data_IF_732338672743
#
_entry.id   IF_732338672743
#
_cell.length_a   1.000
_cell.length_b   1.000
_cell.length_c   1.000
_cell.angle_alpha   90.00
_cell.angle_beta   90.00
_cell.angle_gamma   90.00
#
_symmetry.space_group_name_H-M   'P 1'
#
loop_
_entity.id
_entity.type
_entity.pdbx_description
1 polymer ?
#
# COMPACT_ATOMS: atom_id res chain seq x y z
N UNK A 1 64.14 -24.33 -8.87
CA UNK A 1 63.33 -24.16 -7.54
C UNK A 1 62.21 -23.81 -8.03
N UNK A 2 61.36 -24.10 -9.15
CA UNK A 2 59.92 -23.20 -9.65
C UNK A 2 59.07 -24.01 -9.74
N UNK A 3 58.30 -25.00 -8.98
CA UNK A 3 57.05 -25.40 -9.15
C UNK A 3 55.82 -24.57 -7.88
N UNK A 4 56.04 -23.66 -7.02
CA UNK A 4 55.58 -23.97 -6.40
C UNK A 4 54.65 -22.76 -6.46
N UNK A 5 54.67 -21.42 -7.68
CA UNK A 5 54.19 -20.58 -7.90
C UNK A 5 53.00 -20.64 -8.49
N UNK A 6 52.91 -21.58 -9.69
CA UNK A 6 51.40 -21.91 -10.21
C UNK A 6 50.23 -22.23 -9.31
N UNK A 7 49.99 -22.61 -8.00
CA UNK A 7 48.90 -23.55 -7.76
C UNK A 7 48.84 -22.65 -6.76
N UNK A 8 49.29 -21.72 -6.56
CA UNK A 8 48.87 -20.44 -5.12
C UNK A 8 47.79 -19.56 -5.64
N UNK A 9 48.12 -19.21 -7.14
CA UNK A 9 47.06 -18.35 -7.68
C UNK A 9 45.93 -18.71 -8.14
N UNK A 10 45.60 -20.31 -8.50
CA UNK A 10 44.66 -20.82 -9.61
C UNK A 10 43.48 -20.92 -7.77
N UNK A 11 44.07 -21.19 -6.93
CA UNK A 11 43.30 -21.86 -5.43
C UNK A 11 42.68 -20.35 -5.05
N UNK A 12 43.32 -19.21 -4.97
CA UNK A 12 42.87 -17.96 -4.34
C UNK A 12 41.67 -17.87 -5.43
N UNK A 13 41.58 -17.76 -6.69
CA UNK A 13 40.99 -16.88 -7.87
C UNK A 13 39.93 -17.78 -7.80
N UNK A 14 39.97 -19.27 -7.55
CA UNK A 14 38.31 -20.23 -6.94
C UNK A 14 38.14 -19.57 -5.63
N UNK A 15 38.49 -19.27 -4.80
CA UNK A 15 37.88 -18.94 -3.77
C UNK A 15 37.06 -17.65 -3.22
N UNK A 16 37.49 -16.51 -4.57
CA UNK A 16 37.30 -15.03 -4.91
C UNK A 16 35.57 -15.14 -5.30
N UNK A 17 35.84 -16.74 -6.52
CA UNK A 17 34.63 -16.60 -7.13
C UNK A 17 33.22 -17.46 -6.47
N UNK A 18 33.62 -17.83 -5.30
CA UNK A 18 32.61 -18.72 -4.25
C UNK A 18 32.03 -17.50 -2.96
N UNK A 19 32.91 -16.36 -2.98
CA UNK A 19 32.31 -14.97 -2.24
C UNK A 19 32.10 -14.41 -2.85
N UNK A 20 31.29 -14.01 -4.02
CA UNK A 20 30.99 -13.20 -4.92
C UNK A 20 29.60 -13.69 -5.28
N UNK A 21 29.57 -15.06 -5.25
CA UNK A 21 28.03 -15.69 -5.46
C UNK A 21 27.03 -15.88 -4.07
N UNK A 22 27.07 -14.87 -3.10
CA UNK A 22 26.50 -15.54 -1.90
C UNK A 22 26.12 -14.44 -1.83
N UNK A 23 26.28 -13.09 -2.38
CA UNK A 23 25.54 -11.83 -2.20
C UNK A 23 24.35 -11.63 -2.98
N UNK A 24 23.89 -12.56 -4.19
CA UNK A 24 22.97 -12.65 -4.68
C UNK A 24 21.79 -13.13 -4.65
N UNK A 25 21.72 -13.49 -3.10
CA UNK A 25 20.66 -13.71 -2.77
C UNK A 25 19.63 -13.00 -2.36
N UNK A 26 18.15 -13.21 -2.90
CA UNK A 26 16.77 -12.57 -2.80
C UNK A 26 16.82 -11.21 -2.53
N UNK A 27 17.07 -10.03 -3.45
CA UNK A 27 16.12 -9.35 -3.62
C UNK A 27 14.30 -10.38 -3.18
N UNK A 28 13.37 -10.09 -2.26
CA UNK A 28 12.39 -10.95 -2.30
C UNK A 28 11.46 -9.22 -2.74
N UNK A 29 10.96 -9.31 -4.37
CA UNK A 29 10.70 -8.37 -5.26
C UNK A 29 9.20 -8.66 -4.17
N UNK A 30 8.62 -7.80 -3.26
CA UNK A 30 7.96 -7.46 -2.56
C UNK A 30 6.62 -6.51 -3.84
N UNK A 31 6.25 -7.97 -4.53
CA UNK A 31 5.43 -7.74 -5.10
C UNK A 31 3.96 -6.81 -4.40
N UNK A 32 3.96 -5.61 -3.82
CA UNK A 32 2.94 -5.16 -3.65
C UNK A 32 1.67 -5.41 -4.79
N UNK A 33 0.95 -6.60 -4.85
CA UNK A 33 -0.34 -6.58 -5.74
C UNK A 33 -1.30 -5.69 -5.01
N UNK A 34 -1.02 -4.20 -5.55
CA UNK A 34 -1.51 -3.10 -5.27
C UNK A 34 -3.38 -3.39 -5.31
N UNK A 35 -3.68 -3.24 -4.29
CA UNK A 35 -5.53 -3.09 -4.23
C UNK A 35 -5.82 -2.30 -5.72
N UNK A 36 -6.48 -3.14 -6.26
CA UNK A 36 -6.91 -2.25 -7.28
C UNK A 36 -8.34 -2.14 -7.06
N UNK A 37 -8.84 -0.73 -7.17
CA UNK A 37 -9.98 0.02 -6.68
C UNK A 37 -10.41 0.73 -8.22
N UNK A 38 -11.91 0.56 -8.00
CA UNK A 38 -12.14 1.77 -9.41
C UNK A 38 -12.80 2.93 -8.17
N UNK A 39 -12.15 4.35 -8.93
CA UNK A 39 -13.02 5.29 -8.16
C UNK A 39 -13.70 6.52 -8.38
N UNK A 40 -14.32 6.77 -8.37
CA UNK A 40 -15.47 7.72 -9.23
C UNK A 40 -15.20 9.04 -8.02
N UNK A 41 -14.35 10.05 -8.25
CA UNK A 41 -14.45 11.38 -7.47
C UNK A 41 -15.12 12.56 -7.99
N UNK A 42 -15.98 12.88 -6.77
CA UNK A 42 -16.32 13.82 -6.54
C UNK A 42 -16.11 15.29 -6.03
N UNK A 43 -15.31 16.41 -6.57
CA UNK A 43 -14.87 17.87 -5.71
C UNK A 43 -16.11 18.52 -5.98
N UNK A 44 -16.34 19.13 -4.96
CA UNK A 44 -17.21 20.90 -5.46
C UNK A 44 -15.90 21.44 -4.30
N UNK A 45 -15.86 23.07 -4.91
CA UNK A 45 -15.25 23.66 -4.33
C UNK A 45 -16.14 25.29 -4.42
N UNK A 46 -15.76 25.75 -2.83
CA UNK A 46 -16.46 26.83 -2.14
C UNK A 46 -15.30 27.68 -1.93
N UNK A 47 -15.08 28.85 -3.21
CA UNK A 47 -14.35 29.76 -2.06
C UNK A 47 -14.04 30.35 -1.94
N UNK A 48 -15.95 31.09 -1.84
CA UNK A 48 -16.31 32.16 -0.79
C UNK A 48 -16.16 31.42 1.05
N UNK A 49 -16.42 30.49 1.20
CA UNK A 49 -16.34 29.94 2.25
C UNK A 49 -14.81 29.06 2.34
N UNK A 50 -13.98 29.67 1.46
CA UNK A 50 -12.61 28.40 1.71
C UNK A 50 -12.53 26.66 1.71
N UNK A 51 -13.53 26.47 0.97
CA UNK A 51 -14.24 24.97 1.67
C UNK A 51 -14.03 23.87 0.14
N UNK A 52 -13.61 23.01 0.63
CA UNK A 52 -13.62 22.09 -0.40
C UNK A 52 -14.32 20.52 0.20
N UNK A 53 -15.66 20.04 -0.77
CA UNK A 53 -16.14 18.75 -0.51
C UNK A 53 -16.00 18.00 -1.15
N UNK A 54 -15.63 16.51 -0.89
CA UNK A 54 -15.26 15.38 -1.56
C UNK A 54 -16.06 14.38 -1.21
N UNK A 55 -16.56 13.42 -2.29
CA UNK A 55 -16.90 12.33 -2.03
C UNK A 55 -16.18 11.12 -2.89
N UNK A 56 -15.57 10.20 -2.17
CA UNK A 56 -15.02 9.56 -3.11
C UNK A 56 -15.84 7.77 -3.07
N UNK A 57 -16.79 7.31 -4.66
CA UNK A 57 -17.22 6.25 -4.36
C UNK A 57 -16.18 5.06 -5.00
N UNK A 58 -15.51 4.33 -4.38
CA UNK A 58 -14.98 3.03 -4.08
C UNK A 58 -15.51 1.60 -4.97
N UNK A 59 -14.72 0.85 -5.65
CA UNK A 59 -15.18 -0.47 -5.95
C UNK A 59 -13.99 -1.04 -5.61
N UNK A 60 -13.72 -2.35 -4.93
CA UNK A 60 -12.53 -3.18 -5.03
C UNK A 60 -12.93 -4.48 -4.33
N UNK A 61 -11.97 -5.02 -4.75
CA UNK A 61 -12.07 -6.73 -4.67
C UNK A 61 -10.64 -6.46 -3.24
N UNK A 62 -11.02 -7.39 -2.21
CA UNK A 62 -10.76 -7.27 -0.89
C UNK A 62 -9.70 -8.08 -0.77
N UNK A 63 -9.77 -9.89 -1.16
CA UNK A 63 -9.21 -10.88 -1.23
C UNK A 63 -8.22 -11.20 -0.28
N UNK A 64 -9.14 -11.18 0.73
CA UNK A 64 -8.57 -11.64 2.52
C UNK A 64 -7.89 -10.03 2.88
N UNK A 65 -7.95 -9.22 2.40
CA UNK A 65 -7.58 -7.76 3.24
C UNK A 65 -8.24 -7.36 4.07
N UNK A 66 -7.72 -7.25 5.45
CA UNK A 66 -8.18 -6.95 6.51
C UNK A 66 -8.80 -5.43 7.13
N UNK A 67 -7.70 -4.93 6.46
CA UNK A 67 -7.78 -3.32 6.73
C UNK A 67 -7.35 -2.66 5.68
N UNK A 68 -8.21 -1.63 5.16
CA UNK A 68 -8.00 -0.69 3.93
C UNK A 68 -7.78 0.47 4.38
N UNK A 69 -6.60 0.83 4.02
CA UNK A 69 -5.64 2.48 4.11
C UNK A 69 -5.98 3.11 3.14
N UNK A 70 -6.25 4.69 3.29
CA UNK A 70 -6.52 5.73 2.32
C UNK A 70 -5.68 7.31 3.16
N UNK A 71 -5.09 7.71 2.19
CA UNK A 71 -3.94 8.68 2.80
C UNK A 71 -4.92 9.49 2.10
N UNK A 72 -5.45 10.45 2.95
CA UNK A 72 -6.46 11.58 2.45
C UNK A 72 -5.24 13.26 3.47
N UNK A 73 -5.92 14.31 2.75
CA UNK A 73 -5.45 15.72 3.37
C UNK A 73 -5.74 15.49 5.09
N UNK A 74 -4.90 15.89 5.60
CA UNK A 74 -4.32 16.13 6.82
C UNK A 74 -5.53 17.22 7.53
N UNK A 75 -5.83 18.22 6.75
CA UNK A 75 -6.57 19.35 6.75
C UNK A 75 -8.35 19.23 6.88
N UNK A 76 -8.41 17.48 6.90
CA UNK A 76 -9.76 17.48 6.66
C UNK A 76 -10.63 17.72 8.01
N UNK A 77 -11.64 18.79 7.84
CA UNK A 77 -12.43 19.19 9.07
C UNK A 77 -13.74 18.46 9.49
N UNK A 78 -14.21 17.05 8.33
CA UNK A 78 -15.47 16.48 8.23
C UNK A 78 -15.28 14.95 7.04
N UNK A 79 -15.26 14.57 8.25
CA UNK A 79 -15.13 12.62 7.78
C UNK A 79 -15.79 11.50 7.92
N UNK A 80 -16.82 10.90 6.62
CA UNK A 80 -17.70 10.23 6.88
C UNK A 80 -17.65 8.84 6.00
N UNK A 81 -17.56 7.88 6.22
CA UNK A 81 -17.23 6.02 5.20
C UNK A 81 -18.75 5.29 5.66
N UNK A 82 -18.67 5.04 4.58
CA UNK A 82 -20.16 4.34 4.14
C UNK A 82 -19.54 2.76 3.73
N UNK A 83 -19.58 1.48 4.25
CA UNK A 83 -19.46 0.22 4.01
C UNK A 83 -20.71 -0.59 3.21
N UNK A 84 -20.77 -0.61 2.04
CA UNK A 84 -21.95 -1.23 1.29
C UNK A 84 -23.30 -0.64 1.92
N UNK A 85 -23.36 1.13 1.82
CA UNK A 85 -24.54 1.71 2.48
C UNK A 85 -24.27 1.59 3.45
N UNK A 86 -23.84 1.03 4.62
CA UNK A 86 -23.71 1.29 6.34
C UNK A 86 -22.85 2.04 6.70
N UNK A 87 -23.40 3.00 7.61
CA UNK A 87 -21.88 3.60 8.18
C UNK A 87 -21.55 2.91 9.30
N UNK A 88 -19.85 3.57 9.08
CA UNK A 88 -18.82 2.28 9.13
C UNK A 88 -17.68 3.48 10.22
N UNK A 89 -17.17 2.63 11.70
CA UNK A 89 -16.23 3.67 12.17
C UNK A 89 -14.94 3.23 11.44
N UNK A 90 -14.21 4.33 11.32
CA UNK A 90 -12.98 4.13 11.46
C UNK A 90 -11.58 4.99 11.96
N UNK A 91 -10.40 4.65 11.95
CA UNK A 91 -9.27 5.30 12.68
C UNK A 91 -8.74 6.43 11.56
N UNK A 92 -9.26 7.45 11.70
CA UNK A 92 -7.96 8.81 10.92
C UNK A 92 -7.05 9.39 11.77
N UNK A 93 -5.71 9.21 11.59
CA UNK A 93 -4.54 10.46 12.00
C UNK A 93 -3.68 10.41 11.28
N UNK A 94 -2.96 11.66 11.22
CA UNK A 94 -2.08 11.44 9.96
C UNK A 94 -2.12 11.89 8.95
N UNK A 95 -3.14 12.04 8.32
CA UNK A 95 -3.79 12.15 6.84
C UNK A 95 -4.04 10.57 6.50
N UNK A 96 -3.77 9.45 7.81
CA UNK A 96 -4.54 8.25 6.91
C UNK A 96 -5.82 8.12 7.82
N UNK A 97 -6.55 6.98 7.07
CA UNK A 97 -7.74 6.84 7.21
C UNK A 97 -7.83 5.47 7.37
N UNK A 98 -8.10 4.56 8.25
CA UNK A 98 -7.72 3.01 8.40
C UNK A 98 -9.33 2.64 8.52
N UNK A 99 -10.11 1.50 7.62
CA UNK A 99 -11.04 0.56 7.73
C UNK A 99 -10.91 -0.50 8.21
N UNK A 100 -11.04 -1.00 9.35
CA UNK A 100 -10.99 -2.95 9.79
C UNK A 100 -12.46 -3.17 9.33
N UNK A 101 -11.90 -4.13 8.30
CA UNK A 101 -13.09 -5.36 7.47
C UNK A 101 -13.70 -6.27 8.03
N UNK A 102 -14.92 -6.78 8.22
CA UNK A 102 -15.27 -7.59 8.91
C UNK A 102 -14.86 -9.12 8.23
N UNK A 103 -15.05 -10.17 8.76
CA UNK A 103 -14.56 -11.27 8.06
C UNK A 103 -15.68 -11.54 6.70
N UNK A 104 -17.04 -11.53 7.00
CA UNK A 104 -17.66 -11.12 5.87
C UNK A 104 -17.01 -10.30 4.43
N UNK A 105 -16.55 -8.91 4.84
CA UNK A 105 -16.41 -7.94 3.69
C UNK A 105 -14.85 -8.49 3.43
N UNK A 106 -14.36 -9.31 3.94
CA UNK A 106 -12.63 -9.89 3.54
C UNK A 106 -12.80 -10.64 2.20
N UNK A 107 -13.68 -10.91 1.60
CA UNK A 107 -14.22 -12.03 0.52
C UNK A 107 -14.93 -11.48 -0.81
N UNK A 108 -14.57 -11.23 -1.99
CA UNK A 108 -15.43 -10.57 -2.69
C UNK A 108 -15.10 -8.98 -3.11
N UNK A 109 -15.82 -8.44 -3.38
CA UNK A 109 -16.62 -7.33 -4.07
C UNK A 109 -16.67 -6.10 -2.81
N UNK A 110 -16.24 -4.61 -2.53
CA UNK A 110 -16.79 -4.09 -1.44
C UNK A 110 -17.02 -3.10 -2.23
N UNK A 111 -18.18 -1.91 -1.71
CA UNK A 111 -18.29 -0.67 -1.83
C UNK A 111 -17.97 0.27 -1.06
N UNK A 112 -17.27 1.11 -0.76
CA UNK A 112 -16.62 1.99 -0.38
C UNK A 112 -16.69 3.73 -0.52
N UNK A 113 -17.50 4.22 0.57
CA UNK A 113 -17.98 5.71 0.21
C UNK A 113 -17.37 6.54 1.31
N UNK A 114 -16.45 7.67 0.58
CA UNK A 114 -15.55 8.34 1.73
C UNK A 114 -15.96 9.87 1.29
N UNK A 115 -16.73 10.35 2.10
CA UNK A 115 -17.38 11.83 1.78
C UNK A 115 -16.65 12.38 3.20
N UNK A 116 -16.05 14.01 2.19
CA UNK A 116 -14.97 14.51 3.79
C UNK A 116 -15.12 15.91 2.86
N UNK A 117 -14.86 16.75 4.14
CA UNK A 117 -14.77 18.47 4.07
C UNK A 117 -13.45 18.80 4.95
N UNK A 118 -12.90 20.14 3.66
CA UNK A 118 -11.52 20.15 4.30
C UNK A 118 -11.78 21.90 4.07
#
# INVERSE_FOLDING_TARGET
MEIFTGLYQFKTWLKMMGILSVLFGWAAVSHSAGLSAVHHIQIELLPAEMKLIGRDDLRLKTNGIKVLEFSLSERISQLKVDVDQEPRNFSFSDGRLRLNLRPDEQTGELQVVIRYSA
#
